data_IF_251510276617
#
_entry.id   IF_251510276617
#
_cell.length_a   1.000
_cell.length_b   1.000
_cell.length_c   1.000
_cell.angle_alpha   90.00
_cell.angle_beta   90.00
_cell.angle_gamma   90.00
#
_symmetry.space_group_name_H-M   'P 1'
#
loop_
_entity.id
_entity.type
_entity.pdbx_description
1 polymer ?
#
# COMPACT_ATOMS: atom_id res chain seq x y z
N UNK A 1 47.83 -28.50 39.14
CA UNK A 1 46.45 -27.85 39.07
C UNK A 1 46.22 -26.96 37.64
N UNK A 2 45.43 -27.00 37.13
CA UNK A 2 43.65 -27.27 37.73
C UNK A 2 43.13 -27.96 36.00
N UNK A 3 42.11 -28.89 36.58
CA UNK A 3 41.11 -29.57 35.46
C UNK A 3 40.73 -28.20 35.14
N UNK A 4 40.17 -28.34 33.34
CA UNK A 4 38.77 -27.69 33.29
C UNK A 4 38.20 -28.42 32.87
N UNK A 5 37.35 -28.98 33.14
CA UNK A 5 36.41 -29.78 32.67
C UNK A 5 35.17 -29.30 31.99
N UNK A 6 35.56 -29.12 30.95
CA UNK A 6 33.97 -29.32 30.14
C UNK A 6 33.06 -30.32 30.31
N UNK A 7 31.61 -29.88 30.54
CA UNK A 7 30.78 -31.07 30.40
C UNK A 7 30.37 -32.04 29.40
N UNK A 8 30.72 -33.08 29.52
CA UNK A 8 30.69 -33.74 28.15
C UNK A 8 28.88 -33.39 28.04
N UNK A 9 28.67 -33.16 27.22
CA UNK A 9 27.14 -33.24 26.47
C UNK A 9 26.57 -34.15 25.78
N UNK A 10 27.21 -35.13 26.48
CA UNK A 10 26.99 -36.59 26.36
C UNK A 10 24.88 -36.92 26.19
N UNK A 11 24.51 -36.32 26.85
CA UNK A 11 23.36 -35.99 26.70
C UNK A 11 21.99 -35.16 26.03
N UNK A 12 22.68 -34.83 25.03
CA UNK A 12 21.96 -33.91 23.95
C UNK A 12 22.02 -34.62 22.07
N UNK A 13 22.16 -35.72 22.05
CA UNK A 13 22.06 -36.71 20.63
C UNK A 13 20.47 -36.38 20.57
N UNK A 14 19.78 -35.87 19.79
CA UNK A 14 18.68 -35.98 19.25
C UNK A 14 19.07 -36.89 18.08
N UNK A 15 17.98 -38.47 18.71
CA UNK A 15 17.86 -39.50 18.05
C UNK A 15 16.78 -38.97 16.87
N UNK A 16 17.15 -40.02 15.66
CA UNK A 16 16.53 -39.48 14.26
C UNK A 16 14.71 -39.88 14.74
N UNK A 17 14.89 -40.46 15.76
CA UNK A 17 13.42 -40.85 16.06
C UNK A 17 12.17 -39.28 16.77
N UNK A 18 13.47 -38.71 17.31
CA UNK A 18 13.26 -37.54 17.94
C UNK A 18 12.80 -36.08 16.73
N UNK A 19 13.45 -36.43 16.01
CA UNK A 19 13.36 -35.36 14.67
C UNK A 19 12.23 -36.08 13.46
N UNK A 20 11.64 -37.52 13.42
CA UNK A 20 10.71 -37.86 13.03
C UNK A 20 9.40 -37.78 13.75
N UNK A 21 9.31 -37.61 15.32
CA UNK A 21 8.20 -37.11 16.11
C UNK A 21 8.03 -35.65 16.06
N UNK A 22 9.28 -34.63 15.98
CA UNK A 22 8.67 -33.43 15.24
C UNK A 22 8.11 -32.83 14.28
N UNK A 23 8.67 -33.61 13.07
CA UNK A 23 7.91 -33.46 11.94
C UNK A 23 6.92 -34.09 12.00
N UNK A 24 6.44 -35.50 12.58
CA UNK A 24 4.73 -35.65 12.08
C UNK A 24 3.64 -34.70 13.12
N UNK A 25 4.51 -34.61 14.21
CA UNK A 25 4.18 -33.22 15.01
C UNK A 25 3.15 -32.15 14.54
N UNK A 26 4.71 -31.41 13.64
CA UNK A 26 4.25 -30.12 12.93
C UNK A 26 3.10 -30.61 11.99
N UNK A 27 3.34 -31.39 11.01
CA UNK A 27 2.77 -32.22 9.95
C UNK A 27 1.07 -32.03 10.34
N UNK A 28 0.69 -32.53 11.59
CA UNK A 28 -0.23 -32.77 12.05
C UNK A 28 -1.08 -31.26 12.66
N UNK A 29 -0.64 -30.80 13.11
CA UNK A 29 -0.76 -28.87 13.09
C UNK A 29 -1.34 -28.83 12.36
N UNK A 30 -0.85 -28.59 11.11
CA UNK A 30 -0.95 -28.26 9.79
C UNK A 30 -1.98 -28.19 9.27
N UNK A 31 -2.56 -29.93 9.25
CA UNK A 31 -3.36 -30.54 8.70
C UNK A 31 -4.76 -30.53 9.21
N UNK A 32 -4.22 -30.16 10.94
CA UNK A 32 -5.40 -30.12 12.01
C UNK A 32 -6.09 -28.71 11.53
N UNK A 33 -4.88 -27.36 11.13
CA UNK A 33 -5.45 -26.13 10.54
C UNK A 33 -6.00 -26.16 9.77
N UNK A 34 -5.56 -27.02 8.41
CA UNK A 34 -6.78 -27.45 7.41
C UNK A 34 -7.92 -27.49 7.49
N UNK A 35 -8.27 -28.59 8.42
CA UNK A 35 -9.54 -29.00 8.73
C UNK A 35 -9.96 -28.25 9.55
N UNK A 36 -9.43 -26.95 10.24
CA UNK A 36 -10.21 -26.08 11.22
C UNK A 36 -10.10 -24.59 10.17
N UNK A 37 -10.27 -24.73 9.13
CA UNK A 37 -10.16 -23.84 8.21
C UNK A 37 -11.97 -22.95 8.31
N UNK A 38 -11.79 -21.53 8.54
CA UNK A 38 -13.51 -21.23 8.71
C UNK A 38 -13.91 -21.23 7.49
N UNK A 39 -14.92 -21.85 7.11
CA UNK A 39 -15.88 -22.29 5.90
C UNK A 39 -15.37 -20.98 5.49
N UNK A 40 -15.00 -20.82 3.73
CA UNK A 40 -14.96 -19.80 3.17
C UNK A 40 -16.00 -19.33 3.17
N UNK A 41 -15.33 -17.73 3.24
CA UNK A 41 -16.77 -16.68 2.93
C UNK A 41 -16.95 -16.69 1.87
N UNK A 42 -18.41 -17.93 1.49
CA UNK A 42 -19.24 -17.79 0.08
C UNK A 42 -19.64 -16.46 0.38
N UNK A 43 -19.73 -15.51 -0.25
CA UNK A 43 -20.64 -14.95 -0.38
C UNK A 43 -21.81 -14.80 -1.54
N UNK A 44 -23.12 -15.66 -0.58
CA UNK A 44 -23.87 -15.97 -0.99
C UNK A 44 -24.35 -14.99 -2.10
N UNK A 45 -24.43 -15.35 -3.48
CA UNK A 45 -24.95 -14.80 -4.52
C UNK A 45 -26.04 -16.15 -4.62
N UNK A 46 -27.27 -15.24 -4.76
CA UNK A 46 -28.27 -16.25 -4.71
C UNK A 46 -28.49 -16.35 -6.14
N UNK A 47 -27.72 -17.88 -6.80
CA UNK A 47 -27.84 -18.00 -7.88
C UNK A 47 -29.38 -18.03 -8.19
N UNK A 48 -29.77 -16.96 -9.08
CA UNK A 48 -31.10 -17.43 -9.65
C UNK A 48 -30.68 -17.59 -11.49
N UNK A 49 -30.03 -18.91 -11.60
CA UNK A 49 -30.89 -18.89 -13.07
C UNK A 49 -30.08 -19.11 -14.08
N UNK A 50 -30.11 -19.88 -15.43
CA UNK A 50 -29.41 -19.81 -16.70
C UNK A 50 -30.32 -18.90 -17.04
N UNK A 51 -30.25 -17.69 -16.98
CA UNK A 51 -30.10 -16.19 -17.70
C UNK A 51 -28.79 -15.88 -18.55
N UNK A 52 -28.89 -15.69 -19.62
CA UNK A 52 -27.76 -14.94 -20.17
C UNK A 52 -26.96 -14.02 -19.43
N UNK A 53 -25.83 -14.50 -19.05
CA UNK A 53 -24.87 -13.33 -18.02
C UNK A 53 -24.59 -11.94 -18.72
N UNK A 54 -25.55 -11.09 -18.68
CA UNK A 54 -25.78 -9.33 -18.82
C UNK A 54 -24.10 -8.81 -18.50
N UNK A 55 -23.46 -8.40 -19.65
CA UNK A 55 -22.21 -7.75 -18.96
C UNK A 55 -21.87 -7.19 -17.47
N UNK A 56 -21.09 -7.72 -16.87
CA UNK A 56 -20.93 -7.08 -15.37
C UNK A 56 -20.57 -5.75 -15.33
N UNK A 57 -21.61 -4.86 -14.66
CA UNK A 57 -21.66 -3.31 -15.00
C UNK A 57 -19.87 -3.09 -13.92
N UNK A 58 -19.11 -2.24 -14.59
CA UNK A 58 -17.81 -2.16 -14.34
C UNK A 58 -18.53 -1.20 -12.84
N UNK A 59 -17.98 -2.03 -11.93
CA UNK A 59 -18.05 -0.86 -10.62
C UNK A 59 -17.47 0.48 -10.62
N UNK A 60 -18.21 1.57 -10.32
CA UNK A 60 -17.69 2.49 -10.34
C UNK A 60 -16.57 3.31 -9.21
N UNK A 61 -15.99 3.63 -9.55
CA UNK A 61 -14.28 4.29 -8.71
C UNK A 61 -14.80 4.36 -7.71
N UNK A 62 -13.96 4.50 -5.98
CA UNK A 62 -14.29 5.43 -5.11
C UNK A 62 -14.22 6.89 -5.71
N UNK A 63 -15.26 7.91 -4.95
CA UNK A 63 -15.00 9.25 -5.18
C UNK A 63 -14.24 9.88 -3.88
N UNK A 64 -13.08 10.14 -4.67
CA UNK A 64 -12.09 11.21 -3.54
C UNK A 64 -12.57 12.20 -3.14
N UNK A 65 -13.56 12.98 -3.54
CA UNK A 65 -14.31 13.80 -2.76
C UNK A 65 -15.17 13.41 -1.26
N UNK A 66 -15.23 12.75 -1.44
CA UNK A 66 -15.97 12.35 0.14
C UNK A 66 -15.61 11.29 0.96
N UNK A 67 -14.09 10.68 0.59
CA UNK A 67 -12.95 9.81 1.39
C UNK A 67 -12.23 11.19 2.32
N UNK A 68 -12.40 10.10 3.59
CA UNK A 68 -11.85 10.75 5.12
C UNK A 68 -10.40 10.63 4.90
N UNK A 69 -9.30 11.42 4.59
CA UNK A 69 -7.93 11.95 4.60
C UNK A 69 -7.34 11.82 5.74
N UNK A 70 -6.13 11.19 6.30
CA UNK A 70 -5.63 11.36 7.59
C UNK A 70 -4.81 12.28 7.60
N UNK A 71 -5.53 13.65 6.96
CA UNK A 71 -4.42 15.09 7.36
C UNK A 71 -4.80 15.91 8.18
N UNK A 72 -4.29 16.36 8.72
CA UNK A 72 -4.39 17.19 10.22
C UNK A 72 -4.58 19.01 9.47
N UNK A 73 -5.48 19.10 8.87
CA UNK A 73 -5.55 20.69 8.16
C UNK A 73 -5.84 22.09 9.11
N UNK A 74 -5.88 21.76 10.73
CA UNK A 74 -6.35 22.80 11.30
C UNK A 74 -7.34 23.68 11.33
N UNK A 75 -7.53 24.85 10.67
CA UNK A 75 -8.84 25.44 10.00
C UNK A 75 -9.46 25.56 8.46
N UNK A 76 -8.12 24.78 8.03
CA UNK A 76 -8.86 24.43 6.23
C UNK A 76 -9.08 22.83 6.21
N UNK A 77 -9.79 22.60 5.36
CA UNK A 77 -10.54 21.72 4.58
C UNK A 77 -9.48 20.43 3.94
N UNK A 78 -9.27 19.59 3.65
CA UNK A 78 -8.61 19.10 2.58
C UNK A 78 -9.19 18.86 1.57
N UNK A 79 -8.52 19.10 0.40
CA UNK A 79 -8.74 19.15 -1.05
C UNK A 79 -7.86 18.65 -1.62
N UNK A 80 -8.68 17.14 -2.85
CA UNK A 80 -8.30 16.89 -4.00
C UNK A 80 -7.53 17.72 -5.27
N UNK A 81 -6.27 17.47 -5.18
CA UNK A 81 -5.90 18.52 -6.42
C UNK A 81 -5.33 17.64 -7.39
N UNK A 82 -5.50 16.68 -7.32
CA UNK A 82 -4.95 15.48 -8.88
C UNK A 82 -5.52 14.37 -8.29
N UNK A 83 -6.12 13.69 -9.45
CA UNK A 83 -7.05 12.18 -9.13
C UNK A 83 -6.57 11.18 -10.28
N UNK A 84 -6.44 9.79 -10.06
CA UNK A 84 -6.47 9.09 -11.10
C UNK A 84 -7.19 7.19 -10.49
N UNK A 85 -7.83 7.10 -11.86
CA UNK A 85 -8.50 5.74 -11.03
C UNK A 85 -8.01 4.19 -12.21
N UNK A 86 -7.90 3.49 -11.66
CA UNK A 86 -7.37 2.46 -12.55
C UNK A 86 -7.05 1.36 -11.68
N UNK A 87 -7.62 -0.21 -12.27
CA UNK A 87 -7.57 -1.43 -11.24
C UNK A 87 -6.26 -1.46 -11.12
N UNK A 88 -5.46 -1.37 -10.01
CA UNK A 88 -3.98 -1.62 -9.62
C UNK A 88 -3.93 -3.12 -8.75
N UNK A 89 -4.75 -3.46 -8.43
CA UNK A 89 -4.46 -4.90 -7.89
C UNK A 89 -5.00 -5.99 -9.30
N UNK A 90 -5.41 -5.88 -10.12
CA UNK A 90 -5.68 -7.06 -11.38
C UNK A 90 -7.15 -7.49 -10.80
N UNK A 91 -8.39 -6.99 -9.81
CA UNK A 91 -9.33 -7.89 -9.49
C UNK A 91 -10.70 -7.10 -10.08
N UNK A 92 -10.39 -6.55 -11.27
CA UNK A 92 -11.83 -6.11 -11.80
C UNK A 92 -12.42 -4.50 -11.49
N UNK A 93 -11.94 -4.65 -10.28
CA UNK A 93 -12.95 -3.34 -9.11
C UNK A 93 -11.68 -2.21 -9.70
N UNK A 94 -12.09 -1.01 -9.58
CA UNK A 94 -11.11 0.36 -10.18
C UNK A 94 -10.76 0.69 -8.67
N UNK A 95 -9.66 1.45 -8.11
CA UNK A 95 -8.89 2.21 -7.31
C UNK A 95 -9.02 3.59 -7.58
N UNK A 96 -9.26 4.33 -6.26
CA UNK A 96 -9.33 5.82 -6.73
C UNK A 96 -7.83 6.22 -6.42
N UNK A 97 -6.60 6.57 -7.10
CA UNK A 97 -5.48 7.89 -6.17
C UNK A 97 -5.78 9.17 -6.21
N UNK A 98 -5.40 9.48 -4.96
CA UNK A 98 -5.92 11.12 -4.79
C UNK A 98 -4.67 11.38 -4.21
N UNK A 99 -3.99 12.72 -4.99
CA UNK A 99 -3.14 13.48 -4.12
C UNK A 99 -4.46 14.80 -3.37
N UNK A 100 -3.75 14.82 -2.50
CA UNK A 100 -4.49 15.93 -1.10
C UNK A 100 -3.99 16.65 -0.63
N UNK A 101 -4.20 17.95 -0.34
CA UNK A 101 -3.25 18.60 0.78
C UNK A 101 -4.71 19.62 1.07
N UNK A 102 -3.98 20.40 2.51
CA UNK A 102 -4.75 20.87 2.95
C UNK A 102 -5.10 22.40 2.24
N UNK A 103 -6.51 22.75 2.32
CA UNK A 103 -6.79 24.36 1.83
C UNK A 103 -6.09 25.53 2.25
N UNK A 104 -5.48 26.08 1.84
CA UNK A 104 -4.57 27.15 2.78
C UNK A 104 -4.90 28.61 1.48
N UNK A 105 -5.37 29.46 2.37
CA UNK A 105 -5.16 31.15 1.63
C UNK A 105 -3.85 31.86 0.75
N UNK A 106 -2.90 31.13 1.68
CA UNK A 106 -1.23 31.74 1.67
C UNK A 106 -0.29 30.25 1.38
N UNK A 107 0.16 30.28 0.15
CA UNK A 107 1.36 29.04 -0.17
C UNK A 107 0.42 27.68 -0.90
N UNK A 108 1.65 26.98 -0.89
CA UNK A 108 1.50 25.55 -1.04
C UNK A 108 1.42 24.28 -0.13
N UNK A 109 0.76 23.86 0.96
CA UNK A 109 1.12 22.93 2.10
C UNK A 109 1.19 21.69 1.09
N UNK A 110 2.10 20.54 1.64
CA UNK A 110 2.59 19.32 1.17
C UNK A 110 1.26 18.81 0.65
N UNK A 111 2.09 17.50 0.26
CA UNK A 111 0.81 16.84 -0.69
C UNK A 111 0.64 15.41 -0.05
N UNK A 112 -0.15 15.13 0.39
CA UNK A 112 -0.31 13.33 0.54
C UNK A 112 -0.71 12.22 -1.11
N UNK A 113 -0.61 11.63 -0.70
CA UNK A 113 -1.33 10.79 -2.10
C UNK A 113 -1.49 9.28 -1.43
N UNK A 114 -2.93 9.42 -1.91
CA UNK A 114 -3.64 7.93 -0.88
C UNK A 114 -4.17 7.25 -2.04
N UNK A 115 -4.09 6.27 -1.98
CA UNK A 115 -5.01 5.03 -2.81
C UNK A 115 -6.53 4.82 -1.92
N UNK A 116 -7.35 5.01 -2.55
CA UNK A 116 -9.02 4.71 -2.14
C UNK A 116 -9.03 3.05 -2.54
N UNK A 117 -10.53 2.69 -2.01
CA UNK A 117 -10.77 1.67 -2.48
C UNK A 117 -12.91 1.56 -2.09
N UNK A 118 -13.46 0.76 -2.95
CA UNK A 118 -14.88 0.75 -2.40
C UNK A 118 -15.61 2.00 -1.93
N UNK A 119 -15.98 2.25 -1.08
CA UNK A 119 -16.93 3.49 -1.01
C UNK A 119 -15.83 5.07 -0.40
N UNK A 120 -14.73 5.01 -0.63
CA UNK A 120 -13.85 5.82 -0.12
C UNK A 120 -12.64 5.76 0.79
N UNK A 121 -12.45 4.50 1.19
CA UNK A 121 -11.78 3.87 2.25
C UNK A 121 -10.40 4.24 1.66
N UNK A 122 -9.54 4.57 2.59
CA UNK A 122 -8.07 5.03 2.15
C UNK A 122 -7.23 3.82 3.16
N UNK A 123 -6.66 3.13 1.91
CA UNK A 123 -5.84 1.84 2.10
C UNK A 123 -4.69 1.67 1.80
N UNK A 124 -3.76 2.74 1.51
CA UNK A 124 -2.70 3.22 1.00
C UNK A 124 -2.46 4.97 1.59
N UNK A 125 -0.94 4.93 2.13
CA UNK A 125 -0.63 6.71 1.88
C UNK A 125 0.82 5.89 0.49
N UNK A 126 0.78 6.78 -0.73
CA UNK A 126 2.25 6.46 -1.18
C UNK A 126 3.26 7.17 -1.06
N UNK A 127 2.58 8.84 -0.65
CA UNK A 127 3.45 10.04 -0.43
C UNK A 127 2.51 10.17 0.71
N UNK A 128 3.99 10.75 2.00
CA UNK A 128 3.25 11.25 3.20
C UNK A 128 3.59 12.84 3.29
N UNK A 129 2.65 13.52 3.52
CA UNK A 129 3.02 15.28 3.34
C UNK A 129 4.04 15.42 4.19
N UNK A 130 4.46 14.54 5.34
CA UNK A 130 5.91 15.38 6.19
C UNK A 130 6.79 14.52 5.48
N UNK A 131 7.05 14.12 3.71
CA UNK A 131 8.00 14.46 3.00
C UNK A 131 7.88 15.39 2.18
N UNK A 132 7.04 16.68 2.66
CA UNK A 132 7.40 17.99 2.05
C UNK A 132 7.10 18.58 0.81
N UNK A 133 6.70 17.39 -0.20
CA UNK A 133 6.92 17.05 -1.52
C UNK A 133 5.46 17.52 -1.89
N UNK A 134 5.32 18.37 -2.91
CA UNK A 134 4.16 19.07 -3.96
C UNK A 134 4.24 17.42 -5.33
N UNK A 135 3.37 17.54 -6.12
CA UNK A 135 2.60 16.94 -7.07
C UNK A 135 2.15 17.76 -8.09
N UNK A 136 2.86 17.79 -9.33
CA UNK A 136 2.55 18.20 -10.45
C UNK A 136 1.02 17.30 -11.09
N UNK A 137 1.34 16.58 -11.58
CA UNK A 137 0.67 15.20 -12.13
C UNK A 137 0.41 14.14 -11.13
N UNK A 138 -0.27 13.38 -11.52
CA UNK A 138 -0.78 11.97 -11.34
C UNK A 138 -1.31 11.55 -12.73
N UNK A 139 -0.74 10.21 -12.46
CA UNK A 139 -1.47 9.60 -13.23
C UNK A 139 -1.76 7.25 -13.42
N UNK A 140 -2.82 6.73 -13.83
CA UNK A 140 -2.55 4.91 -13.55
C UNK A 140 -2.05 5.08 -14.92
N UNK A 141 -1.42 3.88 -15.47
CA UNK A 141 -1.04 3.13 -16.20
C UNK A 141 -0.86 1.73 -16.17
N UNK A 142 -1.84 0.70 -16.81
CA UNK A 142 -1.53 -0.47 -16.13
C UNK A 142 -2.42 -0.39 -14.75
N UNK A 143 -1.56 -1.08 -14.26
CA UNK A 143 -1.34 -1.48 -12.31
C UNK A 143 -0.25 -0.17 -12.11
N UNK A 144 0.26 0.65 -12.78
CA UNK A 144 1.43 1.92 -11.94
C UNK A 144 1.08 3.07 -12.04
N UNK A 145 1.14 3.29 -10.88
CA UNK A 145 0.31 5.07 -10.14
C UNK A 145 2.26 5.49 -10.77
N UNK A 146 2.18 6.72 -10.87
CA UNK A 146 3.09 7.80 -11.83
C UNK A 146 2.70 9.11 -11.16
N UNK A 147 3.61 9.88 -10.62
CA UNK A 147 3.90 11.13 -10.23
C UNK A 147 4.73 11.79 -10.37
N UNK A 148 4.48 13.33 -10.71
CA UNK A 148 5.16 14.06 -11.19
C UNK A 148 5.92 14.99 -9.69
N UNK A 149 6.80 14.45 -8.98
CA UNK A 149 6.80 15.34 -7.59
C UNK A 149 8.01 16.33 -7.39
N UNK A 150 7.77 17.47 -6.63
CA UNK A 150 8.37 18.70 -6.72
C UNK A 150 8.80 18.90 -5.25
N UNK A 151 10.03 19.21 -4.49
CA UNK A 151 11.13 18.83 -3.48
C UNK A 151 11.85 19.67 -3.16
N UNK A 152 12.86 19.79 -1.88
CA UNK A 152 13.60 20.49 -1.97
C UNK A 152 14.97 19.45 -1.54
N UNK A 153 15.58 20.04 -2.18
CA UNK A 153 17.52 19.44 -2.12
C UNK A 153 18.03 19.84 -0.93
N UNK A 154 17.67 20.79 -0.12
CA UNK A 154 17.96 20.87 0.83
C UNK A 154 16.84 21.46 2.31
N UNK A 155 17.72 21.87 3.55
CA UNK A 155 16.43 23.23 4.15
C UNK A 155 17.14 24.26 3.46
N UNK A 156 17.81 24.94 3.57
CA UNK A 156 18.17 26.08 2.76
C UNK A 156 17.63 26.46 1.89
N UNK A 157 16.65 25.87 0.79
CA UNK A 157 16.14 25.96 -0.25
C UNK A 157 14.65 26.98 0.60
N UNK A 158 14.40 27.89 -0.09
CA UNK A 158 13.40 28.68 0.46
C UNK A 158 12.28 27.82 0.20
N UNK A 159 10.83 27.54 0.98
CA UNK A 159 9.47 26.98 0.94
C UNK A 159 8.82 27.38 -0.56
N UNK A 160 8.97 28.78 -0.90
CA UNK A 160 8.22 28.99 -2.23
C UNK A 160 8.73 28.36 -3.64
N UNK A 161 9.51 27.74 -3.47
CA UNK A 161 10.39 27.30 -4.75
C UNK A 161 11.32 26.31 -4.53
N UNK A 162 10.14 24.96 -4.03
CA UNK A 162 11.25 23.40 -4.83
C UNK A 162 11.89 23.63 -5.71
N UNK A 163 13.00 22.88 -5.86
CA UNK A 163 14.55 23.01 -7.16
C UNK A 163 14.90 21.68 -7.01
N UNK A 164 13.82 20.69 -6.81
CA UNK A 164 13.99 19.31 -6.52
C UNK A 164 13.21 19.11 -7.68
N UNK A 165 12.53 18.08 -9.03
CA UNK A 165 12.17 17.67 -9.57
C UNK A 165 12.20 15.89 -10.10
N UNK A 166 11.15 14.95 -9.15
CA UNK A 166 11.33 13.38 -9.44
C UNK A 166 10.26 13.13 -10.25
N UNK A 167 10.28 11.94 -10.80
CA UNK A 167 9.44 11.27 -11.60
C UNK A 167 9.38 9.71 -10.69
N UNK A 168 8.21 9.81 -10.03
CA UNK A 168 8.00 8.86 -9.08
C UNK A 168 6.83 7.85 -8.98
N UNK A 169 7.21 6.56 -9.15
CA UNK A 169 6.08 5.15 -9.66
C UNK A 169 6.13 4.76 -8.55
N UNK A 170 4.76 3.78 -8.38
CA UNK A 170 4.33 3.14 -7.32
C UNK A 170 3.80 1.81 -7.90
N UNK A 171 3.98 0.30 -7.51
CA UNK A 171 3.47 -0.89 -8.44
C UNK A 171 2.86 -1.36 -6.77
N UNK A 172 1.65 -1.91 -7.04
CA UNK A 172 1.19 -2.95 -6.21
C UNK A 172 2.23 -4.56 -6.44
N UNK A 173 2.50 -5.25 -5.43
CA UNK A 173 3.69 -6.29 -4.99
C UNK A 173 3.14 -6.78 -4.22
N UNK A 174 2.54 -8.00 -3.94
CA UNK A 174 2.76 -8.40 -2.51
C UNK A 174 2.08 -8.46 -1.58
N UNK A 175 1.11 -7.40 -1.44
CA UNK A 175 0.30 -6.48 -0.49
C UNK A 175 1.03 -5.34 0.22
N UNK A 176 1.74 -4.78 -0.81
CA UNK A 176 2.19 -3.19 -0.50
C UNK A 176 2.28 -3.00 -2.01
N UNK A 177 2.53 -1.03 -1.77
CA UNK A 177 3.31 -0.75 -3.26
C UNK A 177 4.47 -0.41 -3.03
N UNK A 178 5.09 -0.62 -4.16
CA UNK A 178 7.35 -0.66 -4.38
C UNK A 178 6.55 0.58 -5.06
N UNK A 179 7.69 2.05 -3.86
CA UNK A 179 8.67 2.35 -4.93
C UNK A 179 9.48 2.70 -5.29
N UNK A 180 9.33 3.61 -6.58
CA UNK A 180 10.55 3.51 -7.74
C UNK A 180 11.01 5.52 -7.73
N UNK A 181 11.85 5.81 -8.23
CA UNK A 181 12.18 7.09 -8.32
C UNK A 181 13.34 7.36 -9.42
N UNK A 182 12.87 8.20 -10.01
CA UNK A 182 14.22 8.72 -11.01
C UNK A 182 14.04 10.28 -10.66
N UNK A 183 15.46 10.77 -10.66
CA UNK A 183 14.99 12.47 -10.32
C UNK A 183 15.65 12.87 -12.17
N UNK A 184 14.85 13.50 -12.77
CA UNK A 184 15.08 14.80 -13.49
C UNK A 184 16.75 15.50 -13.39
N UNK A 185 17.75 15.16 -14.00
CA UNK A 185 19.01 16.65 -13.43
C UNK A 185 18.69 17.37 -14.06
N UNK A 186 17.38 18.31 -14.10
CA UNK A 186 17.15 19.73 -14.39
C UNK A 186 16.84 20.16 -13.08
N UNK A 187 17.12 21.10 -13.56
CA UNK A 187 17.05 22.45 -12.19
C UNK A 187 15.48 22.81 -12.20
N UNK A 188 14.57 22.84 -11.21
CA UNK A 188 12.90 23.66 -11.94
C UNK A 188 13.11 25.24 -12.10
#
# INVERSE_FOLDING_TARGET
>A
MHNTALPDLAHTRPRAMHWLATAAATAAVVALAGLLQPTAATASQTARGNAPQAPAQARPAPDPATAAYPLKCHAGKPVVVHKATGDLDGDSNPETVAAVRCDSGIGTPPTGIYVLTGPGRVVATLLDPADQQNTTRLTITGRTVTATLLGYSSEAVARCCPDTKQRTTWQWRNGKFLRSATTDAQSV
#
